data_IF_379573547829
#
_entry.id   IF_379573547829
#
_cell.length_a   1.000
_cell.length_b   1.000
_cell.length_c   1.000
_cell.angle_alpha   90.00
_cell.angle_beta   90.00
_cell.angle_gamma   90.00
#
_symmetry.space_group_name_H-M   'P 1'
#
loop_
_entity.id
_entity.type
_entity.pdbx_description
1 polymer ?
#
# COMPACT_ATOMS: atom_id res chain seq x y z
N UNK A 1 -25.81 9.80 7.97
CA UNK A 1 -25.62 8.48 7.60
C UNK A 1 -23.82 8.96 7.95
N UNK A 2 -23.12 8.01 8.53
CA UNK A 2 -21.71 8.56 8.78
C UNK A 2 -20.95 8.34 7.48
N UNK A 3 -20.13 8.89 7.27
CA UNK A 3 -19.26 9.05 5.82
C UNK A 3 -18.00 8.54 6.70
N UNK A 4 -17.47 7.98 7.59
CA UNK A 4 -15.96 7.90 8.23
C UNK A 4 -15.41 9.19 8.08
N UNK A 5 -15.82 10.55 8.43
CA UNK A 5 -15.32 11.54 8.43
C UNK A 5 -13.70 11.84 9.25
N UNK A 6 -14.29 11.22 10.52
CA UNK A 6 -12.79 11.52 11.28
C UNK A 6 -11.60 10.20 10.23
N UNK A 7 -12.08 9.14 9.89
CA UNK A 7 -11.22 8.26 9.51
C UNK A 7 -10.54 9.44 7.73
N UNK A 8 -11.44 9.70 7.02
CA UNK A 8 -10.90 10.70 6.17
C UNK A 8 -10.21 11.67 6.31
N UNK A 9 -10.51 12.33 7.50
CA UNK A 9 -9.22 13.45 7.72
C UNK A 9 -8.02 13.34 7.85
N UNK A 10 -8.09 11.90 9.07
CA UNK A 10 -6.99 11.28 9.04
C UNK A 10 -5.90 11.05 7.79
N UNK A 11 -6.56 10.50 7.05
CA UNK A 11 -5.74 9.79 5.99
C UNK A 11 -5.91 11.13 4.50
N UNK A 12 -6.69 12.28 4.94
CA UNK A 12 -6.01 13.74 4.52
C UNK A 12 -4.56 14.01 4.90
N UNK A 13 -4.68 14.23 6.44
CA UNK A 13 -3.49 15.01 7.16
C UNK A 13 -2.26 13.99 6.50
N UNK A 14 -2.55 12.39 6.45
CA UNK A 14 -1.31 11.69 6.22
C UNK A 14 -0.91 12.01 4.80
N UNK A 15 -1.61 12.26 3.84
CA UNK A 15 -1.02 12.26 2.22
C UNK A 15 -0.96 13.84 2.43
N UNK A 16 -0.28 14.68 3.24
CA UNK A 16 0.21 15.66 2.94
C UNK A 16 1.89 15.18 3.37
N UNK A 17 1.79 14.29 3.72
CA UNK A 17 3.26 14.08 3.94
C UNK A 17 4.11 12.43 3.64
N UNK A 18 3.43 12.13 2.60
CA UNK A 18 3.75 10.71 1.66
C UNK A 18 3.57 11.25 -0.02
N UNK A 19 3.92 10.58 -0.72
CA UNK A 19 4.21 10.32 -1.79
C UNK A 19 3.36 9.53 -2.36
N UNK A 20 2.30 9.45 -3.60
CA UNK A 20 1.98 8.47 -4.27
C UNK A 20 1.81 8.30 -5.26
N UNK A 21 1.97 6.88 -6.28
CA UNK A 21 2.29 6.43 -7.39
C UNK A 21 0.66 6.21 -8.04
N UNK A 22 0.70 5.66 -9.31
CA UNK A 22 -0.25 5.20 -9.77
C UNK A 22 -0.30 3.70 -10.26
N UNK A 23 -1.77 3.00 -10.20
CA UNK A 23 -1.67 1.30 -10.78
C UNK A 23 -0.53 1.84 -11.68
N UNK A 24 -0.56 1.54 -12.55
CA UNK A 24 0.39 1.91 -14.02
C UNK A 24 2.27 2.19 -13.62
N UNK A 25 2.62 3.23 -12.76
CA UNK A 25 3.86 3.24 -12.56
C UNK A 25 4.06 1.87 -11.49
N UNK A 26 3.11 1.57 -10.63
CA UNK A 26 3.58 0.59 -9.88
C UNK A 26 3.89 -0.68 -9.99
N UNK A 27 2.78 -1.15 -10.95
CA UNK A 27 3.10 -2.24 -11.77
C UNK A 27 4.35 -2.28 -12.72
N UNK A 28 4.85 -1.05 -13.20
CA UNK A 28 6.03 -0.94 -13.86
C UNK A 28 7.32 -0.79 -13.11
N UNK A 29 7.56 -0.45 -11.63
CA UNK A 29 8.44 -0.61 -10.84
C UNK A 29 8.30 -2.41 -10.07
N UNK A 30 7.27 -2.50 -10.58
CA UNK A 30 7.43 -4.36 -9.82
C UNK A 30 7.68 -4.95 -10.26
N UNK A 31 7.38 -4.89 -11.82
CA UNK A 31 7.99 -5.66 -12.99
C UNK A 31 9.64 -5.72 -13.25
N UNK A 32 9.88 -4.17 -12.97
CA UNK A 32 11.34 -4.22 -13.16
C UNK A 32 12.24 -4.59 -12.00
N UNK A 33 11.91 -4.76 -10.65
CA UNK A 33 12.27 -5.53 -9.63
C UNK A 33 12.56 -4.33 -8.77
N UNK A 34 12.50 -2.97 -8.91
CA UNK A 34 12.81 -1.25 -8.80
C UNK A 34 12.07 -1.43 -7.18
N UNK A 35 10.90 -2.00 -7.11
CA UNK A 35 9.77 -2.38 -5.64
C UNK A 35 9.47 -3.11 -4.91
N UNK A 36 8.81 -3.61 -4.34
CA UNK A 36 8.05 -4.63 -3.58
C UNK A 36 6.79 -3.72 -3.47
N UNK A 37 5.80 -4.25 -3.61
CA UNK A 37 3.98 -3.96 -2.75
C UNK A 37 3.67 -4.73 -1.79
N UNK A 38 3.16 -3.90 -1.20
CA UNK A 38 2.92 -4.31 -0.19
C UNK A 38 1.15 -3.97 0.46
N UNK A 39 0.37 -5.10 0.20
CA UNK A 39 -0.91 -5.08 0.20
C UNK A 39 -1.15 -5.21 2.14
N UNK A 40 -1.54 -3.95 2.12
CA UNK A 40 -2.35 -4.04 3.64
C UNK A 40 -3.61 -4.31 4.41
N UNK A 41 -4.32 -5.11 3.53
CA UNK A 41 -5.56 -5.01 3.52
C UNK A 41 -5.69 -6.41 4.19
N UNK A 42 -7.17 -6.76 4.79
CA UNK A 42 -7.28 -8.05 5.68
C UNK A 42 -7.23 -9.27 4.74
N UNK A 43 -7.14 -10.24 5.63
CA UNK A 43 -6.27 -11.19 4.76
C UNK A 43 -7.84 -11.86 3.70
N UNK A 44 -9.04 -11.91 4.50
CA UNK A 44 -9.80 -12.41 3.28
C UNK A 44 -10.23 -11.57 2.49
N UNK A 45 -9.73 -9.84 2.18
CA UNK A 45 -9.73 -9.70 0.99
C UNK A 45 -8.48 -10.01 0.18
N UNK A 46 -7.68 -10.35 0.69
CA UNK A 46 -6.48 -10.64 -0.01
C UNK A 46 -6.59 -12.12 -0.78
N UNK A 47 -7.36 -12.84 0.06
CA UNK A 47 -7.93 -13.92 -0.54
C UNK A 47 -8.71 -14.44 -1.58
N UNK A 48 -9.65 -13.12 -1.51
CA UNK A 48 -10.33 -13.24 -2.91
C UNK A 48 -9.79 -12.18 -3.86
N UNK A 49 -8.90 -12.07 -3.96
CA UNK A 49 -7.93 -11.49 -5.10
C UNK A 49 -6.57 -10.39 -4.75
N UNK A 50 -5.82 -10.39 -5.34
CA UNK A 50 -4.70 -9.19 -5.15
C UNK A 50 -3.51 -9.15 -5.80
N UNK A 51 -2.81 -8.63 -6.26
CA UNK A 51 -1.56 -8.48 -7.12
C UNK A 51 -0.71 -9.11 -7.03
N UNK A 52 -0.72 -9.90 -7.98
CA UNK A 52 0.56 -10.92 -8.38
C UNK A 52 2.02 -10.20 -7.64
N UNK A 53 2.29 -11.22 -7.03
CA UNK A 53 4.05 -10.69 -6.68
C UNK A 53 3.87 -10.04 -5.57
N UNK A 54 2.65 -9.48 -5.44
CA UNK A 54 2.89 -8.71 -3.65
C UNK A 54 2.96 -9.22 -2.38
N UNK A 55 3.49 -8.83 -1.37
CA UNK A 55 3.37 -9.14 -0.36
C UNK A 55 2.14 -8.38 0.78
N UNK A 56 1.61 -9.83 1.37
CA UNK A 56 0.69 -9.62 2.31
C UNK A 56 0.81 -9.10 3.54
N UNK A 57 0.78 -8.39 4.40
CA UNK A 57 1.05 -7.75 5.61
C UNK A 57 -0.12 -7.04 6.47
N UNK A 58 -0.68 -7.11 6.72
CA UNK A 58 -2.19 -6.63 7.62
C UNK A 58 -2.02 -5.67 8.23
N UNK A 59 -2.75 -4.46 7.77
CA UNK A 59 -2.22 -3.24 8.78
C UNK A 59 -2.25 -2.97 10.12
N UNK A 60 -2.64 -4.26 10.29
CA UNK A 60 -2.35 -4.38 12.39
C UNK A 60 -1.25 -5.21 12.76
N UNK A 61 -0.49 -6.02 11.75
CA UNK A 61 0.90 -6.38 12.05
C UNK A 61 1.97 -5.98 11.20
N UNK A 62 1.65 -4.62 10.49
CA UNK A 62 2.24 -4.43 9.53
C UNK A 62 3.98 -3.42 9.80
N UNK A 63 3.87 -2.58 10.92
CA UNK A 63 5.23 -2.27 11.82
C UNK A 63 6.10 -3.81 11.82
N UNK A 64 5.48 -4.86 12.57
CA UNK A 64 6.25 -6.24 12.95
C UNK A 64 6.62 -6.56 12.05
N UNK A 65 5.90 -7.03 10.95
CA UNK A 65 6.76 -8.23 9.59
C UNK A 65 7.38 -6.90 8.89
N UNK A 66 7.17 -5.30 8.56
CA UNK A 66 7.97 -5.02 7.43
C UNK A 66 9.51 -5.19 8.01
N UNK A 67 10.16 -4.71 9.20
CA UNK A 67 11.11 -4.92 9.39
C UNK A 67 11.75 -6.53 9.48
N UNK A 68 11.25 -7.57 9.62
CA UNK A 68 11.87 -9.10 9.05
C UNK A 68 11.75 -9.12 7.18
N UNK A 69 10.16 -8.61 6.90
CA UNK A 69 10.54 -8.95 5.03
C UNK A 69 10.95 -8.38 4.04
N UNK A 70 11.80 -6.63 4.90
CA UNK A 70 11.71 -5.94 4.61
C UNK A 70 12.88 -5.22 4.70
N UNK A 71 13.82 -5.77 5.19
CA UNK A 71 14.73 -4.48 6.48
C UNK A 71 15.51 -4.02 5.51
N UNK A 72 15.76 -3.54 4.38
CA UNK A 72 16.54 -2.49 3.73
C UNK A 72 15.80 -0.99 4.42
N UNK A 73 16.06 -0.46 4.77
CA UNK A 73 15.46 1.12 4.49
C UNK A 73 15.23 1.54 3.55
N UNK A 74 16.31 1.49 2.49
CA UNK A 74 16.31 2.46 1.28
C UNK A 74 15.33 1.71 0.35
N UNK A 75 14.98 0.54 0.42
CA UNK A 75 13.80 -0.25 -0.58
C UNK A 75 12.42 0.48 -0.97
N UNK A 76 12.28 0.37 -2.35
CA UNK A 76 11.38 1.21 -2.20
C UNK A 76 9.68 0.48 -2.21
N UNK A 77 9.29 0.66 -1.51
CA UNK A 77 7.95 -0.05 -0.73
C UNK A 77 6.70 1.14 -1.19
N UNK A 78 6.12 0.13 -1.81
CA UNK A 78 4.44 0.34 -2.29
C UNK A 78 3.45 -0.25 -1.82
N UNK A 79 2.70 0.57 -0.44
CA UNK A 79 2.13 0.35 0.20
C UNK A 79 0.19 0.28 -0.59
N UNK A 80 -0.67 -0.40 -0.54
CA UNK A 80 -1.62 -0.07 -1.12
C UNK A 80 -2.82 -0.73 -0.11
N UNK A 81 -4.09 -0.39 -0.12
CA UNK A 81 -5.27 -1.25 0.42
C UNK A 81 -6.56 -1.03 -0.78
N UNK A 82 -7.83 -1.02 -0.04
CA UNK A 82 -8.50 -1.12 -1.29
C UNK A 82 -9.20 0.14 -1.99
N UNK A 83 -8.98 0.97 -0.99
CA UNK A 83 -9.49 2.39 -1.66
C UNK A 83 -8.77 3.30 -1.74
N UNK A 84 -7.33 3.60 -0.79
CA UNK A 84 -6.26 4.19 -0.88
C UNK A 84 -6.01 4.98 0.69
N UNK A 85 -7.01 4.49 1.58
CA UNK A 85 -7.03 5.02 2.74
C UNK A 85 -6.25 4.11 3.77
N UNK A 86 -6.38 3.10 4.17
CA UNK A 86 -5.50 2.80 4.83
C UNK A 86 -3.85 2.45 4.63
N UNK A 87 -3.74 2.58 2.83
CA UNK A 87 -2.48 2.58 2.34
C UNK A 87 -1.89 3.82 2.58
N UNK A 88 -2.66 5.15 2.66
CA UNK A 88 -1.74 6.32 2.95
C UNK A 88 -1.66 5.96 4.40
N UNK A 89 -2.22 5.53 5.44
CA UNK A 89 -1.68 5.57 6.76
C UNK A 89 -0.58 4.83 7.10
N UNK A 90 -0.73 3.68 6.16
CA UNK A 90 0.46 2.66 5.96
C UNK A 90 2.32 3.31 6.24
N UNK A 91 1.41 3.75 4.98
CA UNK A 91 2.78 4.56 4.41
C UNK A 91 3.35 5.06 5.18
N UNK A 92 2.64 6.67 5.73
CA UNK A 92 2.93 7.59 6.36
C UNK A 92 3.82 6.74 7.66
N UNK A 93 3.03 5.65 8.21
CA UNK A 93 3.80 4.69 9.65
C UNK A 93 4.98 4.07 9.24
N UNK A 94 5.21 3.35 8.27
CA UNK A 94 6.25 3.08 7.78
C UNK A 94 7.61 4.39 7.50
N UNK A 95 7.23 5.50 7.09
CA UNK A 95 7.96 6.56 7.50
C UNK A 95 9.04 7.08 8.61
N UNK A 96 7.41 7.10 9.70
CA UNK A 96 8.18 7.08 10.73
C UNK A 96 9.01 6.05 11.48
N UNK A 97 9.00 4.77 10.78
CA UNK A 97 9.89 4.12 10.91
C UNK A 97 11.27 3.43 10.35
N UNK A 98 11.58 4.92 9.62
CA UNK A 98 12.57 5.10 9.15
C UNK A 98 12.95 4.91 7.25
N UNK A 99 11.54 4.09 6.91
CA UNK A 99 11.75 3.63 5.73
C UNK A 99 11.78 5.10 4.67
N UNK A 100 12.87 5.39 3.93
CA UNK A 100 13.15 6.66 3.03
C UNK A 100 12.23 6.31 1.86
N UNK A 101 11.93 5.36 0.97
CA UNK A 101 11.43 5.28 -0.12
C UNK A 101 10.10 4.38 0.28
N UNK A 102 8.94 4.99 0.55
CA UNK A 102 7.40 4.40 0.83
C UNK A 102 6.64 5.27 -0.08
N UNK A 103 5.69 4.98 -0.67
CA UNK A 103 4.86 5.04 -1.56
C UNK A 103 3.61 4.36 -1.69
N UNK A 104 2.48 5.19 -1.58
CA UNK A 104 1.02 4.67 -1.63
C UNK A 104 0.34 4.43 -3.21
N UNK A 105 0.31 3.57 -3.12
CA UNK A 105 -0.29 3.52 -4.63
C UNK A 105 -1.80 4.17 -4.35
N UNK A 106 -2.20 5.61 -5.23
CA UNK A 106 -3.02 6.06 -5.26
C UNK A 106 -4.46 5.33 -6.09
N UNK A 107 -5.70 5.18 -4.86
CA UNK A 107 -6.78 4.52 -5.14
C UNK A 107 -7.06 2.91 -4.93
N UNK A 108 -5.75 2.63 -4.08
CA UNK A 108 -5.82 1.16 -3.65
C UNK A 108 -5.87 0.13 -4.97
N UNK A 109 -6.19 -1.19 -4.69
CA UNK A 109 -6.87 -1.84 -5.38
C UNK A 109 -7.94 -2.08 -6.11
N UNK A 110 -8.96 -0.91 -6.19
CA UNK A 110 -10.16 -0.42 -6.63
C UNK A 110 -9.55 0.37 -7.90
N UNK A 111 -8.69 1.06 -7.79
CA UNK A 111 -7.67 1.89 -9.35
C UNK A 111 -6.89 0.60 -10.05
N UNK A 112 -6.42 -0.41 -8.97
CA UNK A 112 -5.21 -1.49 -9.61
C UNK A 112 -6.57 -2.36 -10.82
N UNK A 113 -7.74 -2.49 -10.53
CA UNK A 113 -8.49 -3.49 -11.30
C UNK A 113 -9.49 -2.63 -12.16
N UNK A 114 -9.69 -0.90 -12.09
CA UNK A 114 -10.34 -0.10 -13.08
C UNK A 114 -9.24 -0.08 -14.12
N UNK A 115 -7.50 0.10 -13.97
CA UNK A 115 -6.97 0.39 -14.58
C UNK A 115 -6.52 -1.07 -15.42
N UNK A 116 -7.33 -2.32 -15.35
CA UNK A 116 -6.93 -4.08 -15.83
C UNK A 116 -5.72 -4.08 -15.82
N UNK A 117 -5.60 -4.18 -14.70
CA UNK A 117 -3.83 -4.78 -14.45
C UNK A 117 -4.36 -6.33 -13.67
N UNK A 118 -3.05 -6.70 -14.12
CA UNK A 118 -3.85 -8.65 -13.70
C UNK A 118 -4.00 -8.75 -12.34
N UNK A 119 -5.03 -9.85 -11.68
CA UNK A 119 -5.12 -9.61 -10.37
C UNK A 119 -4.70 -11.89 -10.07
N UNK A 120 -4.54 -12.04 -9.07
CA UNK A 120 -4.33 -13.60 -8.31
C UNK A 120 -5.19 -13.63 -7.24
N UNK A 121 -5.89 -14.85 -7.36
CA UNK A 121 -6.11 -15.77 -5.92
C UNK A 121 -5.76 -16.60 -5.21
#
# INVERSE_FOLDING_TARGET
MAEHARFQKLVAEAKKHIAEISPQDAVAKLKSGEAVIVDVRDKDEWDEGHIPGAMHMSRSTLELDIEEKVPDLNAMIICHCGGGGRGALATESLQKMGYKNVRNMAGGFKAWKAARLRTAE
#
